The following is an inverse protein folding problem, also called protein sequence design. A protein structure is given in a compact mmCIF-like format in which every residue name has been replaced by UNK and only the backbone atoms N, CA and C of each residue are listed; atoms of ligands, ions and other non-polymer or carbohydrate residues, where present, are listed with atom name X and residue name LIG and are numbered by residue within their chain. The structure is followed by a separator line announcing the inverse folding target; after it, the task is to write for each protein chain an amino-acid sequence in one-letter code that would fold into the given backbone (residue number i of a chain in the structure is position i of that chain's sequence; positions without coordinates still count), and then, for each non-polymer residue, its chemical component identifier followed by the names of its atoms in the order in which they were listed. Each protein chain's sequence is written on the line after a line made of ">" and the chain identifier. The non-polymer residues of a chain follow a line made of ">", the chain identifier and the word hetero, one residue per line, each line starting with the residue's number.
data_IF_213296058366
#
_entry.id   IF_213296058366
#
_cell.length_a   1.000
_cell.length_b   1.000
_cell.length_c   1.000
_cell.angle_alpha   90.00
_cell.angle_beta   90.00
_cell.angle_gamma   90.00
#
_symmetry.space_group_name_H-M   'P 1'
#
loop_
_entity.id
_entity.type
_entity.pdbx_description
1 polymer ?
#
# COMPACT_ATOMS: atom_id res chain seq x y z
N UNK A 1 -10.63 15.10 -7.10
CA UNK A 1 -10.34 13.72 -7.86
C UNK A 1 -8.87 13.59 -7.89
N UNK A 2 -8.21 13.29 -6.51
CA UNK A 2 -6.63 13.50 -6.21
C UNK A 2 -6.25 12.06 -7.02
N UNK A 3 -5.28 11.54 -7.66
CA UNK A 3 -4.51 10.75 -7.43
C UNK A 3 -4.45 9.76 -6.85
N UNK A 4 -5.34 8.72 -6.80
CA UNK A 4 -5.51 7.33 -6.15
C UNK A 4 -4.08 6.87 -5.54
N UNK A 5 -3.47 7.44 -4.45
CA UNK A 5 -2.35 6.65 -4.27
C UNK A 5 -1.89 5.32 -4.17
N UNK A 6 -2.87 4.08 -4.34
CA UNK A 6 -3.08 2.79 -4.01
C UNK A 6 -3.34 2.65 -5.47
N UNK A 7 -4.00 3.07 -6.44
CA UNK A 7 -3.62 3.08 -8.21
C UNK A 7 -2.34 3.20 -8.36
N UNK A 8 -1.53 4.11 -7.87
CA UNK A 8 -0.07 4.42 -8.56
C UNK A 8 0.82 3.15 -8.03
N UNK A 9 0.64 2.81 -6.61
CA UNK A 9 1.11 2.12 -6.01
C UNK A 9 1.09 0.40 -6.94
N UNK A 10 -0.05 0.22 -7.49
CA UNK A 10 -0.58 -0.81 -8.09
C UNK A 10 0.18 -0.98 -9.64
N UNK A 11 0.58 0.05 -10.16
CA UNK A 11 1.10 0.56 -10.83
C UNK A 11 2.21 -0.12 -11.64
N UNK A 12 3.13 0.29 -10.26
CA UNK A 12 4.17 0.17 -9.81
C UNK A 12 4.55 -1.15 -9.40
N UNK A 13 3.46 -2.22 -8.86
CA UNK A 13 3.80 -3.49 -8.36
C UNK A 13 3.56 -4.36 -10.08
N UNK A 14 2.89 -3.89 -10.41
CA UNK A 14 2.36 -4.36 -12.21
C UNK A 14 3.70 -4.38 -12.69
N UNK A 15 4.13 -3.33 -12.70
CA UNK A 15 5.57 -2.97 -13.97
C UNK A 15 6.53 -4.05 -13.22
N UNK A 16 7.01 -4.16 -11.92
CA UNK A 16 7.85 -4.68 -11.22
C UNK A 16 7.75 -6.30 -11.34
N UNK A 17 5.89 -6.78 -11.50
CA UNK A 17 5.78 -8.09 -11.81
C UNK A 17 5.77 -8.87 -10.54
N UNK A 18 5.04 -8.17 -9.44
CA UNK A 18 5.25 -8.80 -7.93
C UNK A 18 3.89 -8.60 -7.70
N UNK A 19 2.90 -9.69 -7.13
CA UNK A 19 1.72 -10.28 -6.90
C UNK A 19 1.30 -9.22 -5.44
N UNK A 20 1.91 -8.63 -4.73
CA UNK A 20 1.65 -7.82 -3.32
C UNK A 20 2.85 -7.20 -2.45
N UNK A 21 2.80 -6.63 -1.40
CA UNK A 21 3.23 -5.67 -0.99
C UNK A 21 2.73 -5.78 0.77
N UNK A 22 3.77 -6.26 1.37
CA UNK A 22 3.44 -6.00 2.45
C UNK A 22 4.14 -5.03 3.63
N UNK A 23 3.28 -4.85 4.09
CA UNK A 23 4.23 -3.09 5.11
C UNK A 23 4.02 -3.10 6.59
N UNK A 24 4.74 -3.14 7.02
CA UNK A 24 4.99 -3.37 8.51
C UNK A 24 5.42 -1.93 9.18
N UNK A 25 5.62 -0.76 8.38
CA UNK A 25 6.40 0.23 9.35
C UNK A 25 5.05 1.20 9.27
N UNK A 26 5.23 1.85 10.75
CA UNK A 26 3.61 2.64 10.94
C UNK A 26 3.35 3.45 9.87
N UNK A 27 4.27 4.57 9.98
CA UNK A 27 4.12 5.88 8.94
C UNK A 27 3.58 5.41 7.48
N UNK A 28 4.15 4.55 6.98
CA UNK A 28 3.56 3.90 5.63
C UNK A 28 2.23 3.49 5.28
N UNK A 29 2.27 2.71 6.40
CA UNK A 29 0.55 2.09 6.39
C UNK A 29 -0.38 3.15 7.21
N UNK A 30 -0.25 3.77 7.83
CA UNK A 30 -1.13 4.96 7.59
C UNK A 30 -1.15 6.04 6.53
N UNK A 31 0.06 6.48 6.06
CA UNK A 31 -0.02 6.93 4.62
C UNK A 31 -0.91 6.37 3.67
N UNK A 32 -0.92 4.84 3.43
CA UNK A 32 -1.80 4.01 2.30
C UNK A 32 -3.03 3.48 2.80
N UNK A 33 -3.37 3.59 3.84
CA UNK A 33 -4.55 3.27 4.18
C UNK A 33 -5.42 3.95 5.31
N UNK A 34 -4.15 5.21 6.09
CA UNK A 34 -5.57 5.51 7.26
C UNK A 34 -5.37 5.18 8.45
N UNK A 35 -5.08 3.84 8.66
CA UNK A 35 -5.05 3.34 9.60
C UNK A 35 -4.00 3.47 10.72
N UNK A 36 -4.67 4.39 11.81
CA UNK A 36 -3.75 5.35 12.99
C UNK A 36 -3.57 3.81 14.00
N UNK A 37 -3.83 2.42 13.72
CA UNK A 37 -3.71 2.01 15.13
C UNK A 37 -2.15 1.10 15.41
N UNK A 38 -1.88 1.14 16.55
CA UNK A 38 -0.76 1.25 16.86
C UNK A 38 0.19 -0.79 16.18
N UNK A 39 -0.46 -1.37 16.36
CA UNK A 39 0.21 -2.75 15.79
C UNK A 39 -0.81 -3.24 15.00
N UNK A 40 -0.27 -3.43 13.98
CA UNK A 40 -0.60 -4.18 12.74
C UNK A 40 -0.02 -4.26 11.20
N UNK A 41 -0.48 -4.48 10.36
CA UNK A 41 0.08 -4.96 8.93
C UNK A 41 -0.62 -4.82 8.11
N UNK A 42 -0.11 -4.11 7.05
CA UNK A 42 -1.18 -4.24 5.56
C UNK A 42 -0.24 -4.79 4.42
N UNK A 43 -1.42 -5.37 3.91
CA UNK A 43 -1.00 -6.16 2.75
C UNK A 43 -1.88 -5.21 1.38
N UNK A 44 -1.25 -4.99 0.23
CA UNK A 44 -1.88 -4.97 -0.57
C UNK A 44 -1.58 -5.52 -1.62
N UNK A 45 -2.69 -5.99 -2.59
CA UNK A 45 -2.02 -6.69 -4.15
C UNK A 45 -2.67 -5.69 -4.88
N UNK A 46 -1.82 -6.71 -6.41
CA UNK A 46 -1.80 -5.43 -7.28
C UNK A 46 -2.98 -5.39 -8.25
N UNK A 47 -3.82 -6.43 -8.06
CA UNK A 47 -5.43 -6.46 -8.24
C UNK A 47 -6.03 -5.55 -7.29
#
# INVERSE_FOLDING_TARGET
>A
MGVNRLQKLRQHLAVQGLDALLVSQSQNRRYLSGFTGSTGWLLISAT
#
